data_IF_660160747413
#
_entry.id   IF_660160747413
#
_cell.length_a   1.000
_cell.length_b   1.000
_cell.length_c   1.000
_cell.angle_alpha   90.00
_cell.angle_beta   90.00
_cell.angle_gamma   90.00
#
_symmetry.space_group_name_H-M   'P 1'
#
loop_
_entity.id
_entity.type
_entity.pdbx_description
1 polymer ?
#
# COMPACT_ATOMS: atom_id res chain seq x y z
N UNK A 1 10.40 -29.50 10.60
CA UNK A 1 10.92 -28.65 10.39
C UNK A 1 10.76 -28.09 9.18
N UNK A 2 10.04 -27.53 8.21
CA UNK A 2 9.87 -27.59 6.83
C UNK A 2 10.69 -25.59 7.12
N UNK A 3 11.63 -26.01 5.68
CA UNK A 3 12.45 -24.78 5.57
C UNK A 3 11.45 -24.07 4.76
N UNK A 4 11.66 -22.40 5.43
CA UNK A 4 11.32 -21.37 4.71
C UNK A 4 11.67 -21.47 3.00
N UNK A 5 10.25 -21.68 2.77
CA UNK A 5 10.15 -20.77 0.95
C UNK A 5 11.55 -19.91 0.33
N UNK A 6 12.00 -20.15 -0.70
CA UNK A 6 12.99 -19.41 -1.17
C UNK A 6 11.80 -18.04 -1.79
N UNK A 7 12.41 -16.78 -1.46
CA UNK A 7 11.58 -15.35 -1.85
C UNK A 7 11.03 -15.81 -3.25
N UNK A 8 9.91 -15.56 -3.55
CA UNK A 8 9.09 -15.51 -5.21
C UNK A 8 9.94 -14.71 -5.60
N UNK A 9 10.11 -14.81 -7.05
CA UNK A 9 10.94 -13.52 -7.75
C UNK A 9 9.66 -11.93 -7.63
N UNK A 10 10.61 -11.22 -7.82
CA UNK A 10 10.03 -9.80 -7.71
C UNK A 10 8.78 -9.25 -8.96
N UNK A 11 7.74 -8.98 -8.89
CA UNK A 11 6.76 -8.68 -9.84
C UNK A 11 7.31 -7.53 -10.20
N UNK A 12 6.40 -6.96 -11.20
CA UNK A 12 7.37 -6.05 -12.24
C UNK A 12 5.90 -5.49 -12.87
N UNK A 13 5.80 -3.94 -12.40
CA UNK A 13 5.12 -3.07 -13.09
C UNK A 13 5.31 -3.15 -14.82
N UNK A 14 3.95 -2.58 -15.73
CA UNK A 14 3.96 -2.51 -17.27
C UNK A 14 5.22 -1.09 -17.32
N UNK A 15 5.37 -0.27 -16.35
CA UNK A 15 6.12 0.99 -16.79
C UNK A 15 7.49 0.08 -16.14
N UNK A 16 8.13 -0.76 -16.07
CA UNK A 16 9.35 -1.35 -15.69
C UNK A 16 10.35 -1.17 -16.40
N UNK A 17 10.43 -1.43 -17.78
CA UNK A 17 11.25 -1.54 -18.68
C UNK A 17 11.85 0.10 -19.00
N UNK A 18 10.61 1.09 -18.77
CA UNK A 18 10.78 2.44 -18.82
C UNK A 18 11.94 3.04 -17.71
N UNK A 19 11.55 2.52 -16.59
CA UNK A 19 12.46 2.50 -15.12
C UNK A 19 14.05 2.05 -15.49
N UNK A 20 14.10 0.72 -16.06
CA UNK A 20 15.66 0.46 -16.45
C UNK A 20 16.32 1.64 -17.38
N UNK A 21 15.32 1.57 -18.54
CA UNK A 21 15.65 2.44 -19.20
C UNK A 21 16.59 3.34 -19.05
N UNK A 22 15.63 4.26 -18.23
CA UNK A 22 15.99 5.37 -17.29
C UNK A 22 16.83 5.65 -15.86
N UNK A 23 17.68 4.19 -16.18
CA UNK A 23 18.29 4.15 -15.11
C UNK A 23 18.09 4.81 -13.94
N UNK A 24 16.80 3.83 -13.30
CA UNK A 24 16.23 4.16 -12.27
C UNK A 24 17.42 3.53 -10.95
N UNK A 25 17.29 3.30 -9.99
CA UNK A 25 17.82 2.69 -8.70
C UNK A 25 16.18 1.95 -8.43
N UNK A 26 16.45 0.88 -9.21
CA UNK A 26 15.28 -0.13 -8.45
C UNK A 26 15.14 -1.06 -7.05
N UNK A 27 14.53 -1.20 -6.69
CA UNK A 27 14.82 -1.64 -5.13
C UNK A 27 13.44 -2.32 -5.13
N UNK A 28 13.77 -3.60 -4.43
CA UNK A 28 12.48 -4.69 -3.85
C UNK A 28 11.38 -3.62 -2.76
N UNK A 29 10.49 -3.53 -3.11
CA UNK A 29 9.24 -2.98 -2.49
C UNK A 29 7.86 -3.91 -2.79
N UNK A 30 7.29 -4.23 -1.15
CA UNK A 30 5.68 -4.56 -1.21
C UNK A 30 5.77 -6.39 -2.16
N UNK A 31 6.75 -6.79 -2.65
CA UNK A 31 6.77 -7.91 -3.52
C UNK A 31 7.44 -7.55 -4.79
N UNK A 32 6.88 -5.85 -5.17
CA UNK A 32 7.51 -5.78 -6.51
C UNK A 32 8.98 -4.96 -6.38
N UNK A 33 9.52 -5.35 -7.77
CA UNK A 33 10.88 -4.68 -8.36
C UNK A 33 10.26 -2.77 -8.70
N UNK A 34 10.75 -1.82 -8.05
CA UNK A 34 10.00 -0.40 -8.09
C UNK A 34 11.42 0.54 -8.18
N UNK A 35 11.00 1.82 -8.76
CA UNK A 35 12.18 2.64 -9.04
C UNK A 35 11.92 3.75 -8.01
N UNK A 36 13.43 3.80 -7.19
CA UNK A 36 13.67 4.76 -5.43
C UNK A 36 13.75 5.98 -5.95
N UNK A 37 14.47 6.32 -6.83
CA UNK A 37 15.05 7.46 -7.36
C UNK A 37 16.12 7.33 -8.91
N UNK A 38 15.59 8.25 -9.55
CA UNK A 38 17.16 8.17 -10.60
C UNK A 38 17.91 9.19 -10.85
N UNK A 39 18.20 9.91 -10.14
CA UNK A 39 19.32 11.20 -10.12
C UNK A 39 19.59 11.31 -8.43
N UNK A 40 18.53 11.36 -7.57
CA UNK A 40 19.04 11.40 -6.32
C UNK A 40 17.85 11.96 -5.48
N UNK A 41 17.63 11.29 -4.13
CA UNK A 41 16.43 11.74 -3.47
C UNK A 41 16.31 13.16 -2.98
N UNK A 42 17.30 13.58 -2.59
CA UNK A 42 17.50 15.39 -2.12
C UNK A 42 16.99 16.31 -3.65
N UNK A 43 17.75 15.11 -4.68
CA UNK A 43 17.33 16.39 -6.01
C UNK A 43 15.99 16.16 -6.71
N UNK A 44 15.65 15.16 -6.34
CA UNK A 44 14.22 14.65 -6.95
C UNK A 44 12.68 15.13 -6.07
N UNK A 45 13.89 15.46 -4.64
CA UNK A 45 12.35 15.86 -2.84
C UNK A 45 12.20 17.25 -3.91
N UNK A 46 13.72 18.38 -4.21
CA UNK A 46 13.56 19.54 -4.58
C UNK A 46 13.02 19.45 -5.87
N UNK A 47 12.71 19.08 -6.72
CA UNK A 47 12.17 19.14 -8.27
C UNK A 47 10.75 19.15 -7.83
N UNK A 48 10.29 18.34 -7.72
CA UNK A 48 8.57 17.57 -7.06
C UNK A 48 8.07 18.90 -6.30
N UNK A 49 8.75 19.45 -5.07
CA UNK A 49 8.38 21.00 -4.33
C UNK A 49 8.71 22.16 -5.27
N UNK A 50 9.36 22.18 -5.91
CA UNK A 50 9.64 23.20 -6.78
C UNK A 50 8.87 23.17 -8.34
N UNK A 51 8.10 22.38 -8.69
CA UNK A 51 8.01 21.96 -10.19
C UNK A 51 7.02 20.77 -10.19
N UNK A 52 7.15 19.78 -11.00
CA UNK A 52 5.97 18.74 -10.91
C UNK A 52 7.62 17.46 -11.24
N UNK A 53 6.33 16.16 -10.28
CA UNK A 53 6.84 15.26 -10.36
C UNK A 53 5.83 13.65 -10.83
N UNK A 54 6.16 12.63 -11.18
CA UNK A 54 5.37 11.40 -11.54
C UNK A 54 5.91 10.79 -10.82
N UNK A 55 5.06 9.98 -10.42
CA UNK A 55 5.65 8.58 -9.35
C UNK A 55 4.44 7.69 -10.06
N UNK A 56 5.44 6.15 -10.60
CA UNK A 56 4.42 5.07 -10.75
C UNK A 56 3.96 4.10 -9.58
N UNK A 57 2.65 4.21 -9.06
CA UNK A 57 2.29 4.09 -8.07
C UNK A 57 1.30 2.26 -8.49
N UNK A 58 1.60 2.33 -9.84
CA UNK A 58 0.80 0.95 -10.34
C UNK A 58 1.19 -0.27 -9.95
N UNK A 59 1.77 -0.59 -8.56
CA UNK A 59 2.17 -2.06 -7.65
C UNK A 59 0.60 -1.81 -6.38
N UNK A 60 0.27 -0.59 -6.36
CA UNK A 60 -1.19 -0.09 -5.87
C UNK A 60 -2.20 -1.24 -5.82
N UNK A 61 -2.87 -2.18 -5.22
CA UNK A 61 -3.96 -2.34 -5.34
C UNK A 61 -5.40 -1.77 -5.79
N UNK A 62 -5.91 -1.84 -6.81
CA UNK A 62 -7.29 -0.84 -6.77
C UNK A 62 -8.23 -2.01 -6.73
N UNK A 63 -9.53 -1.63 -5.74
CA UNK A 63 -10.49 -3.01 -5.91
C UNK A 63 -11.95 -2.33 -5.92
N UNK A 64 -12.53 -2.31 -7.03
CA UNK A 64 -13.75 -1.77 -6.77
C UNK A 64 -15.04 -2.59 -6.06
N UNK A 65 -15.89 -1.77 -5.78
CA UNK A 65 -16.73 -2.78 -4.95
C UNK A 65 -18.42 -2.03 -5.17
N UNK A 66 -19.36 -2.80 -5.84
CA UNK A 66 -20.62 -2.72 -6.42
C UNK A 66 -21.59 -2.75 -5.94
N UNK A 67 -22.73 -2.39 -6.03
CA UNK A 67 -24.30 -2.79 -5.51
C UNK A 67 -24.70 -1.87 -4.35
N UNK A 68 -26.10 -2.16 -4.22
CA UNK A 68 -26.54 -1.15 -3.41
C UNK A 68 -26.14 -1.06 -1.44
N UNK A 69 -25.28 -1.99 -1.27
CA UNK A 69 -24.95 -2.19 0.05
C UNK A 69 -23.89 -1.48 0.31
N UNK A 70 -23.26 -1.29 -1.07
CA UNK A 70 -21.42 -1.01 -0.95
C UNK A 70 -21.47 0.11 0.34
N UNK A 71 -22.04 1.32 0.29
CA UNK A 71 -21.56 2.67 0.68
C UNK A 71 -21.48 1.83 2.20
N UNK A 72 -22.82 0.92 2.95
CA UNK A 72 -22.90 0.43 3.83
C UNK A 72 -22.03 -0.54 4.72
N UNK A 73 -21.16 -1.42 3.42
CA UNK A 73 -19.93 -2.06 3.93
C UNK A 73 -18.99 -1.93 3.89
N UNK A 74 -18.68 -0.76 3.20
CA UNK A 74 -17.12 0.02 3.48
C UNK A 74 -17.59 0.96 4.41
N UNK A 75 -18.46 1.68 4.90
CA UNK A 75 -18.77 2.36 6.57
C UNK A 75 -18.46 1.66 7.45
N UNK A 76 -19.08 0.19 7.60
CA UNK A 76 -18.25 -0.65 8.22
C UNK A 76 -16.95 -1.64 8.50
N UNK A 77 -16.15 -1.50 7.79
CA UNK A 77 -14.93 -1.57 6.78
C UNK A 77 -13.99 -0.90 7.29
N UNK A 78 -14.45 0.62 7.54
CA UNK A 78 -13.52 1.21 7.75
C UNK A 78 -13.58 2.17 8.77
N UNK A 79 -12.95 3.37 8.97
CA UNK A 79 -13.33 4.40 9.59
C UNK A 79 -14.16 5.40 9.45
N UNK A 80 -14.46 5.67 8.06
CA UNK A 80 -15.20 6.97 7.51
C UNK A 80 -16.23 6.78 6.91
N UNK A 81 -17.44 7.37 7.26
CA UNK A 81 -18.75 7.19 6.62
C UNK A 81 -18.57 7.18 5.05
N UNK A 82 -18.80 6.33 4.65
CA UNK A 82 -18.51 6.30 3.34
C UNK A 82 -20.02 6.86 2.17
N UNK A 83 -21.08 6.25 3.22
CA UNK A 83 -22.02 6.82 2.67
C UNK A 83 -22.25 8.43 2.65
N UNK A 84 -21.43 9.10 2.79
CA UNK A 84 -21.88 10.65 3.20
C UNK A 84 -20.70 11.24 1.74
N UNK A 85 -20.50 10.33 0.98
CA UNK A 85 -19.28 10.97 -0.34
C UNK A 85 -20.10 11.49 -1.39
N UNK A 86 -19.87 12.21 -1.76
CA UNK A 86 -21.14 12.73 -3.16
C UNK A 86 -19.67 12.10 -4.34
N UNK A 87 -19.99 11.85 -5.83
CA UNK A 87 -18.86 11.30 -6.74
C UNK A 87 -18.01 12.71 -6.85
N UNK A 88 -16.25 11.94 -7.30
CA UNK A 88 -15.85 13.34 -7.28
C UNK A 88 -14.88 13.69 -6.00
N UNK A 89 -15.48 12.74 -4.99
CA UNK A 89 -14.99 13.07 -3.78
C UNK A 89 -14.08 11.79 -3.32
N UNK A 90 -12.87 12.17 -2.32
CA UNK A 90 -12.26 11.07 -2.05
C UNK A 90 -12.11 11.31 -0.37
N UNK A 91 -11.75 9.83 0.06
CA UNK A 91 -11.73 9.66 1.56
C UNK A 91 -10.57 8.92 2.29
N UNK A 92 -9.25 9.17 2.40
CA UNK A 92 -8.63 8.52 3.22
C UNK A 92 -9.13 8.26 4.47
N UNK A 93 -8.77 7.13 4.88
CA UNK A 93 -9.37 5.86 5.80
C UNK A 93 -8.44 4.89 6.30
N UNK A 94 -8.67 4.60 7.46
CA UNK A 94 -8.52 3.02 7.76
C UNK A 94 -9.01 1.97 7.69
N UNK A 95 -8.39 0.92 6.82
CA UNK A 95 -9.16 -0.73 6.79
C UNK A 95 -9.46 -1.11 8.26
N UNK A 96 -10.51 -1.93 8.96
CA UNK A 96 -10.44 -2.44 10.26
C UNK A 96 -10.19 -3.94 9.92
N UNK A 97 -9.61 -4.33 10.82
CA UNK A 97 -9.55 -5.82 10.71
C UNK A 97 -10.61 -6.57 11.48
N UNK A 98 -11.04 -8.08 11.19
CA UNK A 98 -12.23 -8.15 11.70
C UNK A 98 -12.21 -8.69 13.21
N UNK A 99 -11.25 -8.57 13.62
CA UNK A 99 -10.49 -8.82 15.19
C UNK A 99 -11.88 -8.45 15.99
N UNK A 100 -12.50 -9.25 16.61
CA UNK A 100 -13.20 -9.28 17.70
C UNK A 100 -12.39 -9.16 18.92
N UNK A 101 -12.09 -9.08 19.93
CA UNK A 101 -11.23 -8.95 20.94
C UNK A 101 -10.70 -10.40 21.80
N UNK A 102 -10.12 -11.05 21.30
CA UNK A 102 -9.81 -12.34 21.99
C UNK A 102 -9.41 -11.47 23.41
N UNK A 103 -10.08 -11.95 24.39
CA UNK A 103 -9.80 -12.31 25.90
C UNK A 103 -8.11 -12.22 25.99
N UNK A 104 -7.26 -10.91 26.13
CA UNK A 104 -6.61 -10.77 26.84
C UNK A 104 -6.32 -11.77 28.39
N UNK A 105 -6.02 -13.09 27.63
CA UNK A 105 -5.39 -13.75 29.20
C UNK A 105 -4.06 -13.75 29.52
N UNK A 106 -3.67 -13.31 30.62
CA UNK A 106 -2.37 -13.35 31.00
C UNK A 106 -1.79 -14.79 31.24
N UNK A 107 -0.91 -15.18 30.14
CA UNK A 107 -0.04 -16.74 30.78
C UNK A 107 1.01 -15.97 31.16
N UNK A 108 1.06 -16.13 32.49
CA UNK A 108 2.00 -15.98 33.86
C UNK A 108 3.57 -15.55 33.15
N UNK A 109 4.44 -14.57 33.46
CA UNK A 109 5.35 -14.61 33.68
C UNK A 109 5.76 -14.71 35.45
N UNK A 110 5.94 -16.04 35.66
CA UNK A 110 6.04 -16.27 37.44
C UNK A 110 8.07 -16.53 36.96
N UNK A 111 8.73 -15.67 37.53
CA UNK A 111 10.19 -15.91 37.90
C UNK A 111 10.56 -15.17 39.49
N UNK A 112 9.69 -16.25 40.60
CA UNK A 112 11.24 -16.42 41.84
C UNK A 112 12.23 -17.54 40.83
#
# INVERSE_FOLDING_TARGET
MTAPLPPAPLRRTALHPFHVERGAHMVPFAGWEMPRYYSGILAEHRAVRTGVGLFDVSHMGLITVDGASAPSLLSRRTTANVGRLVPGQVKYTFALDVHRPHHRRPAHLTAR
#
